data_IF_093430427332
#
_entry.id   IF_093430427332
#
_cell.length_a   1.000
_cell.length_b   1.000
_cell.length_c   1.000
_cell.angle_alpha   90.00
_cell.angle_beta   90.00
_cell.angle_gamma   90.00
#
_symmetry.space_group_name_H-M   'P 1'
#
loop_
_entity.id
_entity.type
_entity.pdbx_description
1 polymer ?
#
# COMPACT_ATOMS: atom_id res chain seq x y z
N UNK A 1 -26.66 41.55 -48.89
CA UNK A 1 -26.37 40.64 -47.58
C UNK A 1 -26.35 39.68 -47.26
N UNK A 2 -25.14 38.59 -47.53
CA UNK A 2 -25.92 37.36 -47.42
C UNK A 2 -25.41 36.93 -45.99
N UNK A 3 -26.71 36.69 -45.57
CA UNK A 3 -27.22 35.88 -44.35
C UNK A 3 -26.74 34.44 -43.98
N UNK A 4 -25.56 34.18 -43.88
CA UNK A 4 -25.03 33.25 -43.46
C UNK A 4 -25.65 32.23 -42.31
N UNK A 5 -26.59 31.60 -42.74
CA UNK A 5 -27.62 30.31 -42.23
C UNK A 5 -26.20 29.52 -41.04
N UNK A 6 -25.99 29.70 -39.64
CA UNK A 6 -24.91 28.69 -38.81
C UNK A 6 -25.92 27.20 -39.38
N UNK A 7 -25.25 26.21 -39.42
CA UNK A 7 -25.50 24.46 -39.51
C UNK A 7 -26.10 24.77 -38.05
N UNK A 8 -27.11 24.47 -38.04
CA UNK A 8 -27.91 23.82 -36.77
C UNK A 8 -27.24 22.41 -36.21
N UNK A 9 -26.13 22.56 -34.71
CA UNK A 9 -25.96 21.38 -34.41
C UNK A 9 -26.81 20.48 -34.25
N UNK A 10 -26.84 18.94 -34.47
CA UNK A 10 -27.45 18.09 -34.21
C UNK A 10 -28.16 18.27 -32.65
N UNK A 11 -29.27 18.33 -32.14
CA UNK A 11 -29.83 18.36 -31.37
C UNK A 11 -29.38 16.93 -30.16
N UNK A 12 -28.20 17.14 -29.43
CA UNK A 12 -28.08 15.83 -28.77
C UNK A 12 -29.03 15.95 -28.13
N UNK A 13 -29.45 14.18 -27.86
CA UNK A 13 -30.62 13.98 -26.99
C UNK A 13 -29.60 14.53 -25.51
N UNK A 14 -31.22 14.48 -24.93
CA UNK A 14 -31.25 15.02 -23.38
C UNK A 14 -30.64 14.27 -22.45
N UNK A 15 -29.62 14.99 -21.52
CA UNK A 15 -28.80 13.90 -20.54
C UNK A 15 -29.95 13.24 -19.40
N UNK A 16 -30.06 12.23 -19.26
CA UNK A 16 -30.74 11.86 -18.00
C UNK A 16 -30.85 12.58 -16.76
N UNK A 17 -31.54 12.40 -15.88
CA UNK A 17 -31.07 12.65 -14.43
C UNK A 17 -30.72 12.29 -14.03
N UNK A 18 -30.28 12.64 -12.81
CA UNK A 18 -28.82 11.97 -11.87
C UNK A 18 -29.93 10.74 -10.90
N UNK A 19 -29.34 9.59 -10.95
CA UNK A 19 -29.90 8.45 -9.87
C UNK A 19 -29.59 8.90 -8.64
N UNK A 20 -29.24 9.61 -7.88
CA UNK A 20 -28.67 10.05 -6.59
C UNK A 20 -30.37 10.66 -5.78
N UNK A 21 -30.29 9.61 -4.91
CA UNK A 21 -32.00 10.00 -4.62
C UNK A 21 -31.86 11.71 -4.00
N UNK A 22 -33.16 12.30 -4.38
CA UNK A 22 -33.37 13.27 -4.14
C UNK A 22 -32.46 14.31 -5.14
N UNK A 23 -32.02 14.37 -5.82
CA UNK A 23 -31.09 15.19 -7.03
C UNK A 23 -32.01 15.54 -8.04
N UNK A 24 -31.75 16.93 -8.35
CA UNK A 24 -32.74 17.43 -9.56
C UNK A 24 -31.73 17.39 -10.60
N UNK A 25 -30.33 17.44 -10.61
CA UNK A 25 -29.64 17.51 -11.23
C UNK A 25 -28.95 16.18 -12.49
N UNK A 26 -28.94 17.03 -13.67
CA UNK A 26 -28.32 15.99 -14.69
C UNK A 26 -27.32 15.29 -14.53
N UNK A 27 -27.19 14.08 -15.11
CA UNK A 27 -26.20 13.68 -15.13
C UNK A 27 -25.01 14.41 -15.95
N UNK A 28 -23.63 13.82 -15.59
CA UNK A 28 -22.43 14.45 -15.71
C UNK A 28 -22.40 13.75 -17.50
N UNK A 29 -21.73 14.43 -18.38
CA UNK A 29 -21.07 13.90 -19.62
C UNK A 29 -20.01 14.24 -19.49
N UNK A 30 -18.95 13.61 -19.79
CA UNK A 30 -17.40 13.90 -19.61
C UNK A 30 -17.09 13.31 -21.41
N UNK A 31 -16.21 14.08 -21.94
CA UNK A 31 -15.93 14.05 -23.35
C UNK A 31 -14.52 13.84 -23.00
N UNK A 32 -14.43 12.16 -24.16
CA UNK A 32 -12.94 11.98 -23.59
C UNK A 32 -11.79 12.92 -25.54
N UNK A 33 -10.37 12.73 -24.35
CA UNK A 33 -10.16 13.74 -25.22
C UNK A 33 -9.38 12.85 -26.73
N UNK A 34 -9.50 11.39 -26.46
CA UNK A 34 -9.10 10.00 -27.87
C UNK A 34 -9.93 10.08 -28.92
N UNK A 35 -10.99 10.80 -28.67
CA UNK A 35 -12.06 9.95 -29.92
C UNK A 35 -13.50 10.82 -30.50
N UNK A 36 -13.17 11.33 -29.23
CA UNK A 36 -14.96 12.88 -29.55
C UNK A 36 -16.03 11.66 -28.73
N UNK A 37 -16.00 10.63 -28.73
CA UNK A 37 -16.65 9.68 -27.66
C UNK A 37 -16.54 10.53 -26.61
N UNK A 38 -18.48 10.44 -26.15
CA UNK A 38 -18.74 10.78 -24.66
C UNK A 38 -18.92 9.99 -23.80
N UNK A 39 -18.41 9.90 -22.94
CA UNK A 39 -19.14 9.04 -21.68
C UNK A 39 -20.33 9.79 -21.09
N UNK A 40 -21.43 8.77 -20.90
CA UNK A 40 -21.88 9.52 -19.98
C UNK A 40 -21.84 8.44 -18.11
N UNK A 41 -22.37 9.95 -17.08
CA UNK A 41 -22.47 9.19 -15.23
C UNK A 41 -23.76 8.98 -15.75
N UNK A 42 -24.02 7.89 -14.74
CA UNK A 42 -24.89 7.69 -14.13
C UNK A 42 -26.06 8.66 -12.95
N UNK A 43 -24.68 9.69 -12.50
CA UNK A 43 -24.99 10.48 -11.61
C UNK A 43 -24.25 11.75 -11.97
N UNK A 44 -24.75 13.39 -11.55
CA UNK A 44 -24.60 14.12 -11.74
C UNK A 44 -22.93 14.81 -11.73
N UNK A 45 -22.57 15.84 -11.65
CA UNK A 45 -20.97 16.63 -11.48
C UNK A 45 -20.27 16.66 -9.97
N UNK A 46 -21.61 16.18 -9.38
CA UNK A 46 -21.51 16.72 -7.56
C UNK A 46 -21.50 14.88 -6.92
N UNK A 47 -22.38 14.15 -7.99
CA UNK A 47 -22.33 12.66 -7.44
C UNK A 47 -21.46 11.42 -8.24
N UNK A 48 -20.81 12.05 -9.24
CA UNK A 48 -20.36 11.07 -10.42
C UNK A 48 -19.04 10.87 -9.37
N UNK A 49 -18.19 9.39 -9.70
CA UNK A 49 -17.11 9.46 -9.06
C UNK A 49 -16.27 9.30 -10.74
N UNK A 50 -15.01 9.90 -10.34
CA UNK A 50 -14.55 10.24 -11.41
C UNK A 50 -12.85 9.44 -11.88
N UNK A 51 -13.50 8.19 -11.16
CA UNK A 51 -12.55 7.41 -11.84
C UNK A 51 -13.25 6.61 -12.91
N UNK A 52 -12.15 6.32 -14.13
CA UNK A 52 -12.38 5.93 -15.37
C UNK A 52 -12.13 4.46 -15.18
N UNK A 53 -12.65 3.49 -15.98
CA UNK A 53 -13.13 1.99 -16.44
C UNK A 53 -12.40 1.86 -17.66
N UNK A 54 -11.61 2.30 -18.50
CA UNK A 54 -11.57 2.57 -20.11
C UNK A 54 -12.55 3.55 -20.57
N UNK A 55 -13.08 2.59 -21.14
CA UNK A 55 -14.51 3.84 -22.16
C UNK A 55 -15.65 4.18 -21.02
N UNK A 56 -15.52 3.28 -19.74
CA UNK A 56 -16.77 3.74 -19.13
C UNK A 56 -16.08 4.66 -17.32
N UNK A 57 -17.12 5.73 -17.09
CA UNK A 57 -17.16 5.76 -15.60
C UNK A 57 -17.67 5.10 -14.90
N UNK A 58 -17.07 4.71 -13.83
CA UNK A 58 -17.53 4.49 -12.52
C UNK A 58 -18.39 4.24 -12.28
N UNK A 59 -19.41 3.35 -12.04
CA UNK A 59 -21.11 3.43 -11.72
C UNK A 59 -21.72 3.94 -10.55
N UNK A 60 -20.55 3.76 -9.87
CA UNK A 60 -20.71 4.11 -8.29
C UNK A 60 -21.54 5.50 -8.03
N UNK A 61 -21.83 6.05 -7.36
CA UNK A 61 -21.53 7.38 -6.44
C UNK A 61 -20.86 7.42 -5.30
N UNK A 62 -20.69 8.97 -5.10
CA UNK A 62 -19.96 9.87 -4.69
C UNK A 62 -20.75 10.71 -3.54
N UNK A 63 -20.44 10.97 -2.03
CA UNK A 63 -20.98 11.61 -1.49
C UNK A 63 -20.50 13.03 -1.93
N UNK A 64 -21.80 14.04 -2.05
CA UNK A 64 -21.44 14.91 -2.36
C UNK A 64 -20.58 16.36 -1.26
N UNK A 65 -19.56 16.76 -1.79
CA UNK A 65 -18.48 17.70 -1.45
C UNK A 65 -17.60 17.48 -0.48
N UNK A 66 -17.53 15.37 -0.46
CA UNK A 66 -16.46 15.30 0.34
C UNK A 66 -15.06 14.33 -0.63
N UNK A 67 -15.52 14.08 -1.60
CA UNK A 67 -14.57 13.10 -2.22
C UNK A 67 -14.57 13.34 -4.05
N UNK A 68 -13.55 13.24 -4.81
CA UNK A 68 -13.81 13.16 -6.31
C UNK A 68 -13.80 11.85 -6.58
N UNK A 69 -14.26 10.57 -5.54
CA UNK A 69 -14.20 9.48 -5.94
C UNK A 69 -15.21 8.58 -5.07
N UNK A 70 -15.72 7.44 -5.76
CA UNK A 70 -16.78 6.87 -4.66
C UNK A 70 -15.67 6.32 -3.74
N UNK A 71 -16.71 5.43 -2.53
CA UNK A 71 -15.95 4.88 -1.52
C UNK A 71 -15.14 3.69 -1.52
N UNK A 72 -15.36 2.74 -2.77
CA UNK A 72 -14.43 1.77 -3.29
C UNK A 72 -13.23 2.13 -3.82
N UNK A 73 -13.23 3.74 -4.42
CA UNK A 73 -12.25 4.06 -5.25
C UNK A 73 -11.39 4.48 -4.15
N UNK A 74 -11.66 5.18 -2.41
CA UNK A 74 -11.21 5.97 -1.71
C UNK A 74 -10.53 4.66 -0.67
N UNK A 75 -11.20 3.52 -0.85
CA UNK A 75 -10.47 2.69 0.06
C UNK A 75 -9.02 1.88 -0.21
N UNK A 76 -8.33 1.62 0.27
CA UNK A 76 -7.20 1.02 -0.19
C UNK A 76 -6.78 -0.45 -0.48
N UNK A 77 -6.24 -0.81 -1.34
CA UNK A 77 -6.51 -2.16 -2.05
C UNK A 77 -5.76 -3.12 -1.30
N UNK A 78 -5.14 -2.90 -0.47
CA UNK A 78 -4.98 -3.92 0.50
C UNK A 78 -6.05 -5.11 1.27
N UNK A 79 -6.28 -6.00 0.51
CA UNK A 79 -7.18 -6.61 1.14
C UNK A 79 -7.48 -6.73 2.78
N UNK A 80 -9.08 -6.36 3.31
CA UNK A 80 -9.43 -5.97 4.41
C UNK A 80 -8.83 -4.77 5.47
N UNK A 81 -8.42 -3.87 4.79
CA UNK A 81 -8.42 -2.71 5.30
C UNK A 81 -9.24 -1.47 5.33
N UNK A 82 -9.72 -1.06 6.72
CA UNK A 82 -11.19 -0.21 6.17
C UNK A 82 -10.23 0.83 6.05
N UNK A 83 -9.07 1.38 5.82
CA UNK A 83 -8.28 2.73 5.74
C UNK A 83 -8.45 3.27 4.52
N UNK A 84 -8.92 4.26 4.01
CA UNK A 84 -8.81 5.25 2.98
C UNK A 84 -7.34 5.56 2.20
N UNK A 85 -6.85 5.02 1.02
CA UNK A 85 -5.99 5.96 0.34
C UNK A 85 -5.20 7.27 0.56
N UNK A 86 -3.72 7.26 0.82
CA UNK A 86 -3.49 8.70 1.33
C UNK A 86 -4.14 9.80 0.21
N UNK A 87 -3.62 9.76 -0.97
CA UNK A 87 -4.04 10.45 -1.94
C UNK A 87 -5.69 10.18 -2.67
N UNK A 88 -6.86 10.45 -1.67
CA UNK A 88 -8.03 9.26 -2.02
C UNK A 88 -9.00 10.74 -2.45
N UNK A 89 -8.57 11.60 -2.82
CA UNK A 89 -9.03 13.02 -3.43
C UNK A 89 -8.22 13.75 -4.97
N UNK A 90 -6.45 12.75 -5.13
CA UNK A 90 -5.95 13.85 -5.97
C UNK A 90 -6.12 12.36 -6.99
N UNK A 91 -6.01 13.27 -8.11
CA UNK A 91 -6.00 12.02 -9.68
C UNK A 91 -4.73 11.46 -9.33
N UNK A 92 -4.09 11.39 -7.98
CA UNK A 92 -2.73 10.42 -8.11
C UNK A 92 -3.27 9.06 -7.83
N UNK A 93 -2.73 8.06 -8.53
CA UNK A 93 -3.05 6.62 -8.61
C UNK A 93 -2.61 6.03 -7.38
N UNK A 94 -2.41 6.61 -5.99
CA UNK A 94 -1.78 5.83 -4.87
C UNK A 94 -2.49 5.12 -4.39
N UNK A 95 -2.54 3.58 -4.63
CA UNK A 95 -3.71 2.42 -3.89
C UNK A 95 -3.28 2.28 -2.81
N UNK A 96 -2.64 2.79 -1.90
CA UNK A 96 -2.37 1.79 -0.49
C UNK A 96 -2.84 2.94 0.41
N UNK A 97 -3.15 3.02 1.60
CA UNK A 97 -3.35 3.49 2.94
C UNK A 97 -2.13 4.24 3.46
N UNK A 98 -1.56 5.06 4.55
CA UNK A 98 -0.54 4.98 5.19
C UNK A 98 0.36 4.00 5.89
N UNK A 99 -0.24 3.17 5.98
CA UNK A 99 -0.09 1.53 7.05
C UNK A 99 0.55 0.40 5.78
N UNK A 100 -0.14 1.12 4.57
CA UNK A 100 0.36 -0.08 3.20
C UNK A 100 1.76 0.57 2.35
N UNK A 101 1.69 1.58 2.57
CA UNK A 101 2.69 2.20 1.34
C UNK A 101 3.60 2.32 2.35
N UNK A 102 5.26 1.85 1.65
CA UNK A 102 6.21 2.21 1.59
C UNK A 102 6.64 3.55 2.34
N UNK A 103 7.83 3.40 3.72
CA UNK A 103 7.99 4.44 4.13
C UNK A 103 9.15 5.34 3.70
N UNK A 104 9.82 4.96 2.64
CA UNK A 104 10.69 5.90 1.75
C UNK A 104 9.94 6.37 0.97
N UNK A 105 10.40 8.07 1.45
CA UNK A 105 9.77 9.27 0.85
C UNK A 105 9.75 9.13 -0.64
N UNK A 106 9.15 9.67 -1.09
CA UNK A 106 8.30 9.14 -2.52
C UNK A 106 8.42 7.81 -2.90
N UNK A 107 8.04 6.59 -2.48
CA UNK A 107 7.94 5.61 -2.50
C UNK A 107 6.29 5.17 -2.57
N UNK A 108 5.90 4.79 -3.36
CA UNK A 108 4.01 4.41 -3.50
C UNK A 108 3.90 2.78 -3.24
N UNK A 109 5.20 2.06 -3.34
CA UNK A 109 5.02 0.94 -3.41
C UNK A 109 3.92 0.19 -1.88
N UNK A 110 3.44 -1.07 -2.45
CA UNK A 110 2.83 -1.67 -0.94
C UNK A 110 4.11 -2.00 -0.36
N UNK A 111 3.99 -2.29 1.15
CA UNK A 111 4.73 -2.45 2.22
C UNK A 111 5.03 -4.10 2.19
N UNK A 112 6.69 -4.56 2.39
CA UNK A 112 6.86 -5.92 2.64
C UNK A 112 5.82 -6.69 4.09
N UNK A 113 5.89 -7.78 3.98
CA UNK A 113 5.39 -8.32 4.92
C UNK A 113 6.15 -8.41 5.96
N UNK A 114 5.76 -7.73 7.23
CA UNK A 114 6.70 -7.78 8.17
C UNK A 114 7.45 -6.51 8.37
N UNK A 115 7.27 -5.57 7.54
CA UNK A 115 8.04 -4.29 6.64
C UNK A 115 7.45 -3.39 7.06
N UNK A 116 8.33 -1.67 7.35
CA UNK A 116 7.45 -0.73 6.86
C UNK A 116 8.00 -0.35 5.38
N UNK A 117 8.99 -0.77 4.92
CA UNK A 117 9.01 -0.69 3.82
C UNK A 117 8.76 -1.49 2.77
N UNK A 118 8.95 -0.95 0.72
CA UNK A 118 8.87 -1.91 0.28
C UNK A 118 9.94 -3.19 -0.32
N UNK A 119 9.57 -4.22 -0.96
CA UNK A 119 10.67 -5.45 -1.20
C UNK A 119 11.89 -4.72 -1.47
N UNK A 120 12.19 -3.15 -2.75
CA UNK A 120 13.04 -2.20 -2.94
C UNK A 120 13.59 -1.92 -1.52
N UNK A 121 12.96 -1.29 -1.11
CA UNK A 121 13.78 -0.88 -0.05
C UNK A 121 13.84 -1.27 1.49
N UNK A 122 13.17 -2.70 1.61
CA UNK A 122 13.20 -3.31 2.56
C UNK A 122 15.04 -3.93 2.55
N UNK A 123 15.76 -3.58 3.60
CA UNK A 123 16.88 -4.31 3.68
C UNK A 123 17.42 -5.33 3.42
N UNK A 124 18.66 -6.47 2.66
CA UNK A 124 18.21 -7.67 2.91
C UNK A 124 19.85 -8.10 3.35
N UNK A 125 19.41 -9.47 4.21
CA UNK A 125 20.74 -9.89 4.90
C UNK A 125 21.96 -9.59 4.62
N UNK A 126 22.74 -9.14 4.94
CA UNK A 126 24.46 -9.18 4.57
C UNK A 126 25.04 -9.96 4.31
N UNK A 127 24.53 -11.49 4.64
CA UNK A 127 25.15 -12.88 4.57
C UNK A 127 25.03 -12.68 2.71
N UNK A 128 26.11 -12.92 2.15
CA UNK A 128 26.21 -13.57 0.27
C UNK A 128 25.04 -14.46 0.06
N UNK A 129 24.48 -14.37 -0.68
CA UNK A 129 23.05 -15.54 -1.30
C UNK A 129 22.12 -15.74 -0.23
N UNK A 130 21.68 -15.04 0.81
CA UNK A 130 20.88 -15.12 1.73
C UNK A 130 19.20 -14.96 1.14
N UNK A 131 19.51 -13.66 0.66
CA UNK A 131 18.41 -12.94 -0.30
C UNK A 131 16.97 -12.83 0.78
N UNK A 132 17.00 -13.04 2.16
CA UNK A 132 16.12 -12.54 2.88
C UNK A 132 15.91 -11.13 3.82
N UNK A 133 15.18 -10.65 4.22
CA UNK A 133 14.75 -9.40 4.72
C UNK A 133 15.64 -9.26 5.93
N UNK A 134 16.04 -8.31 6.44
CA UNK A 134 16.75 -8.35 7.99
C UNK A 134 15.57 -8.36 8.70
N UNK A 135 15.66 -8.47 9.97
CA UNK A 135 14.84 -8.16 11.16
C UNK A 135 15.24 -6.57 11.59
N UNK A 136 14.09 -5.52 11.52
CA UNK A 136 14.15 -4.66 12.00
C UNK A 136 15.09 -3.36 11.40
N UNK A 137 16.10 -2.80 12.14
CA UNK A 137 17.36 -2.18 11.86
C UNK A 137 18.17 -3.37 12.18
N UNK A 138 18.49 -4.21 12.00
CA UNK A 138 19.21 -5.16 11.96
C UNK A 138 20.51 -5.42 11.28
N UNK A 139 21.21 -6.17 11.43
CA UNK A 139 22.03 -6.09 9.88
C UNK A 139 21.83 -7.27 9.21
N UNK A 140 21.40 -8.57 9.69
CA UNK A 140 20.73 -10.09 9.47
C UNK A 140 19.64 -10.04 9.68
N UNK A 141 18.75 -11.32 8.76
CA UNK A 141 17.48 -11.61 8.91
C UNK A 141 17.36 -13.07 9.71
N UNK A 142 16.15 -13.13 10.32
CA UNK A 142 16.15 -13.71 11.78
C UNK A 142 16.46 -15.55 11.83
N UNK A 143 17.19 -15.65 10.34
CA UNK A 143 17.97 -16.69 10.83
C UNK A 143 19.37 -16.80 10.74
N UNK A 144 20.00 -15.53 10.53
CA UNK A 144 21.58 -14.95 10.35
C UNK A 144 21.65 -13.86 11.57
N UNK A 145 20.47 -13.29 12.77
CA UNK A 145 20.50 -12.41 13.64
C UNK A 145 21.03 -13.34 15.07
N UNK A 146 21.48 -13.19 15.37
CA UNK A 146 21.60 -13.30 17.19
C UNK A 146 20.09 -13.16 17.87
N UNK A 147 19.33 -14.00 18.93
CA UNK A 147 18.24 -14.13 19.44
C UNK A 147 17.94 -13.07 20.84
N UNK A 148 19.31 -12.82 21.00
CA UNK A 148 19.55 -11.35 22.29
C UNK A 148 19.63 -9.80 21.48
N UNK A 149 17.99 -9.38 21.95
CA UNK A 149 17.64 -8.18 21.64
C UNK A 149 18.76 -7.04 21.22
N UNK A 150 19.79 -7.03 21.83
CA UNK A 150 20.76 -6.10 21.80
C UNK A 150 21.77 -6.01 20.69
N UNK A 151 22.00 -7.96 20.32
CA UNK A 151 22.99 -7.94 19.59
C UNK A 151 22.90 -8.05 17.79
N UNK A 152 23.80 -7.15 17.50
CA UNK A 152 23.75 -6.89 16.21
C UNK A 152 24.69 -7.83 15.19
N UNK A 153 25.18 -9.55 16.16
CA UNK A 153 26.28 -9.91 15.72
C UNK A 153 24.87 -11.28 15.09
N UNK A 154 26.17 -11.91 13.67
CA UNK A 154 25.53 -13.20 12.72
C UNK A 154 26.06 -14.11 13.80
N UNK A 155 24.71 -15.06 13.66
CA UNK A 155 25.15 -16.55 13.84
C UNK A 155 25.74 -17.59 12.80
N UNK A 156 26.76 -18.27 12.91
CA UNK A 156 27.19 -19.16 12.37
C UNK A 156 26.19 -21.01 12.56
N UNK A 157 24.90 -20.84 12.79
CA UNK A 157 24.42 -22.16 13.26
C UNK A 157 23.70 -21.81 14.44
N UNK A 158 22.35 -22.88 14.73
CA UNK A 158 21.80 -22.19 16.13
C UNK A 158 20.75 -20.78 16.25
N UNK A 159 21.24 -20.25 17.32
CA UNK A 159 20.14 -19.32 17.86
C UNK A 159 21.19 -18.00 18.32
N UNK A 160 22.70 -18.50 18.82
CA UNK A 160 23.31 -17.03 19.50
C UNK A 160 24.64 -17.04 18.77
N UNK A 161 24.87 -16.32 18.75
CA UNK A 161 26.72 -15.67 18.21
C UNK A 161 27.56 -15.82 18.91
N UNK A 162 28.77 -16.29 18.36
CA UNK A 162 30.20 -16.63 18.93
C UNK A 162 30.12 -16.26 20.28
N UNK A 163 30.09 -14.87 20.52
CA UNK A 163 29.85 -14.26 21.96
C UNK A 163 28.64 -14.82 23.40
N UNK A 164 27.82 -15.11 22.41
CA UNK A 164 26.56 -15.30 23.01
C UNK A 164 26.15 -16.81 23.24
N UNK A 165 26.59 -17.48 22.91
CA UNK A 165 26.71 -19.50 22.84
C UNK A 165 27.70 -20.14 23.90
N UNK A 166 28.68 -19.25 24.64
CA UNK A 166 29.61 -19.43 25.73
C UNK A 166 29.36 -19.34 26.94
N UNK A 167 29.66 -19.94 27.86
CA UNK A 167 29.24 -19.85 29.41
C UNK A 167 30.23 -18.37 29.91
N UNK A 168 29.13 -17.49 30.38
CA UNK A 168 29.65 -16.45 31.17
C UNK A 168 30.75 -16.20 32.05
N UNK A 169 30.87 -17.99 32.40
CA UNK A 169 32.18 -18.33 33.72
C UNK A 169 33.87 -17.96 33.18
N UNK A 170 34.64 -17.31 33.60
CA UNK A 170 36.04 -16.91 32.93
C UNK A 170 36.52 -18.45 33.16
N UNK A 171 37.26 -18.49 31.84
CA UNK A 171 37.77 -19.99 31.80
C UNK A 171 36.84 -20.88 31.19
N UNK A 172 35.28 -21.30 31.49
CA UNK A 172 34.78 -21.76 30.67
C UNK A 172 34.48 -21.49 29.50
N UNK A 173 34.96 -22.83 28.05
CA UNK A 173 35.01 -23.11 26.99
C UNK A 173 33.83 -23.59 26.78
N UNK A 174 32.63 -24.04 27.28
CA UNK A 174 31.49 -24.65 27.28
C UNK A 174 30.28 -23.78 26.55
N UNK A 175 29.41 -24.75 26.04
CA UNK A 175 28.23 -23.78 25.96
C UNK A 175 27.22 -23.50 26.77
N UNK A 176 26.47 -22.15 26.73
CA UNK A 176 25.56 -22.55 27.83
C UNK A 176 24.44 -23.33 27.90
N UNK A 177 24.13 -23.15 29.11
CA UNK A 177 22.35 -24.35 29.00
C UNK A 177 21.08 -23.68 28.43
N UNK A 178 20.90 -24.71 27.33
CA UNK A 178 19.55 -24.26 26.64
C UNK A 178 18.72 -25.30 27.38
N UNK A 179 17.44 -24.46 27.88
CA UNK A 179 16.14 -25.62 28.07
C UNK A 179 15.11 -25.84 27.07
N UNK A 180 14.08 -26.92 27.23
CA UNK A 180 13.73 -27.63 25.84
C UNK A 180 12.72 -26.18 25.94
N UNK A 181 12.43 -25.30 26.04
CA UNK A 181 11.86 -24.09 25.95
C UNK A 181 12.44 -22.91 25.05
N UNK A 182 13.61 -23.53 24.84
CA UNK A 182 14.72 -22.27 24.06
C UNK A 182 15.27 -21.51 25.02
N UNK A 183 14.91 -21.28 26.46
CA UNK A 183 15.43 -20.13 27.10
C UNK A 183 17.14 -20.86 27.75
N UNK A 184 17.73 -19.99 27.75
CA UNK A 184 18.89 -20.01 27.95
C UNK A 184 19.89 -19.20 29.65
N UNK A 185 20.45 -19.92 30.01
CA UNK A 185 20.99 -19.20 31.45
C UNK A 185 22.36 -18.65 30.30
N UNK A 186 22.58 -17.81 31.05
CA UNK A 186 24.50 -17.61 31.00
C UNK A 186 25.84 -18.43 31.70
N UNK A 187 24.98 -19.14 32.13
CA UNK A 187 26.29 -20.54 32.71
C UNK A 187 25.62 -21.78 32.23
N UNK A 188 26.65 -22.61 32.13
CA UNK A 188 26.60 -24.63 31.79
C UNK A 188 26.10 -25.28 33.09
N UNK A 189 25.21 -26.04 32.55
CA UNK A 189 24.80 -27.14 33.53
C UNK A 189 26.56 -27.83 33.58
N UNK A 190 26.86 -27.99 34.86
CA UNK A 190 27.73 -29.39 35.12
C UNK A 190 27.35 -30.21 35.54
#
# INVERSE_FOLDING_TARGET
MFFSCRPRQPLRPPRPQCLYSGCSHRALRCESKSEGKAMLSLYCKDHACRQRLGELMCPNYKTSGFSKYCEDHRRCENQGCPHQRICCDTSQDWPYCQNHTCFHQGCHQKRSSGSHMCVHHTPLCLIPGCGHPRVDDGLYCPSHSCTDRDCNSVINGGYWCKDHRLCNTDGCGLQRAVTAGGKYEDVCWQ
#
